data_IF_465372119341
#
_entry.id   IF_465372119341
#
_cell.length_a   1.000
_cell.length_b   1.000
_cell.length_c   1.000
_cell.angle_alpha   90.00
_cell.angle_beta   90.00
_cell.angle_gamma   90.00
#
_symmetry.space_group_name_H-M   'P 1'
#
loop_
_entity.id
_entity.type
_entity.pdbx_description
1 polymer ?
#
# COMPACT_ATOMS: atom_id res chain seq x y z
N UNK A 1 -54.62 -22.61 38.77
CA UNK A 1 -53.42 -21.18 38.23
C UNK A 1 -52.74 -21.33 38.73
N UNK A 2 -51.36 -22.49 38.61
CA UNK A 2 -50.00 -22.43 38.70
C UNK A 2 -49.23 -22.85 37.38
N UNK A 3 -49.22 -22.55 36.15
CA UNK A 3 -48.41 -23.01 34.84
C UNK A 3 -48.62 -21.79 33.89
N UNK A 4 -48.75 -20.70 34.41
CA UNK A 4 -48.61 -19.29 33.27
C UNK A 4 -47.67 -18.68 34.00
N UNK A 5 -47.03 -18.69 34.92
CA UNK A 5 -45.64 -17.94 35.02
C UNK A 5 -44.17 -18.38 35.02
N UNK A 6 -44.77 -19.84 34.68
CA UNK A 6 -42.88 -20.17 34.68
C UNK A 6 -42.57 -20.16 32.66
N UNK A 7 -43.15 -19.56 32.14
CA UNK A 7 -43.07 -19.91 30.58
C UNK A 7 -42.79 -18.06 30.45
N UNK A 8 -42.99 -16.89 30.86
CA UNK A 8 -42.80 -15.66 31.04
C UNK A 8 -41.56 -15.57 31.51
N UNK A 9 -40.66 -16.27 32.64
CA UNK A 9 -39.23 -16.42 33.34
C UNK A 9 -38.38 -16.92 32.33
N UNK A 10 -39.09 -17.98 31.63
CA UNK A 10 -37.92 -18.61 30.51
C UNK A 10 -37.92 -17.74 29.02
N UNK A 11 -38.94 -17.42 28.63
CA UNK A 11 -38.28 -16.43 27.85
C UNK A 11 -37.83 -14.98 28.00
N UNK A 12 -37.53 -14.45 29.44
CA UNK A 12 -36.85 -13.56 29.55
C UNK A 12 -35.31 -13.75 29.65
N UNK A 13 -34.71 -14.59 30.16
CA UNK A 13 -33.52 -15.33 29.97
C UNK A 13 -32.98 -15.47 28.54
N UNK A 14 -33.91 -16.00 27.65
CA UNK A 14 -33.19 -16.08 25.91
C UNK A 14 -33.02 -15.18 25.83
N UNK A 15 -33.69 -13.98 26.11
CA UNK A 15 -33.40 -12.34 25.63
C UNK A 15 -32.34 -11.86 26.17
N UNK A 16 -31.85 -12.10 27.30
CA UNK A 16 -30.98 -11.42 27.69
C UNK A 16 -29.57 -11.39 27.21
N UNK A 17 -29.18 -12.62 26.52
CA UNK A 17 -27.85 -12.62 25.57
C UNK A 17 -27.38 -11.07 24.48
N UNK A 18 -28.49 -11.21 24.00
CA UNK A 18 -28.34 -10.15 22.54
C UNK A 18 -28.53 -9.07 23.39
N UNK A 19 -28.68 -8.47 24.53
CA UNK A 19 -28.55 -7.32 24.58
C UNK A 19 -27.22 -6.95 25.71
N UNK A 20 -26.26 -8.30 26.31
CA UNK A 20 -25.50 -7.73 26.55
C UNK A 20 -24.05 -7.93 25.71
N UNK A 21 -24.20 -8.72 24.89
CA UNK A 21 -22.84 -8.49 23.82
C UNK A 21 -22.22 -7.74 22.95
N UNK A 22 -23.00 -6.39 23.12
CA UNK A 22 -22.81 -5.18 22.90
C UNK A 22 -22.12 -4.08 23.18
N UNK A 23 -22.06 -4.78 24.42
CA UNK A 23 -21.05 -4.11 26.05
C UNK A 23 -19.90 -4.46 26.46
N UNK A 24 -19.30 -6.18 25.52
CA UNK A 24 -18.44 -6.59 25.08
C UNK A 24 -17.19 -6.94 24.43
N UNK A 25 -17.88 -6.34 23.81
CA UNK A 25 -17.17 -5.99 21.92
C UNK A 25 -16.16 -4.31 22.47
N UNK A 26 -14.61 -4.81 22.08
CA UNK A 26 -13.52 -3.91 22.61
C UNK A 26 -14.08 -3.36 21.08
N UNK A 27 -13.09 -1.95 21.24
CA UNK A 27 -12.98 -1.05 19.91
C UNK A 27 -12.36 -1.61 18.67
N UNK A 28 -13.16 -1.39 17.33
CA UNK A 28 -12.46 -2.63 16.59
C UNK A 28 -10.95 -2.31 16.79
N UNK A 29 -10.17 -3.66 15.45
CA UNK A 29 -9.07 -3.69 15.81
C UNK A 29 -8.36 -2.69 14.04
N UNK A 30 -7.02 -2.49 13.97
CA UNK A 30 -6.03 -1.60 13.08
C UNK A 30 -6.75 -2.22 11.97
N UNK A 31 -6.90 -3.61 11.60
CA UNK A 31 -7.32 -3.99 10.30
C UNK A 31 -8.51 -4.09 9.68
N UNK A 32 -9.47 -4.19 10.51
CA UNK A 32 -11.03 -3.65 10.62
C UNK A 32 -10.71 -2.04 10.06
N UNK A 33 -10.04 -1.07 10.58
CA UNK A 33 -10.27 0.85 10.64
C UNK A 33 -9.22 0.65 9.45
N UNK A 34 -8.31 0.07 8.70
CA UNK A 34 -7.83 -0.30 7.44
C UNK A 34 -8.77 -0.50 6.38
N UNK A 35 -9.47 -1.35 6.59
CA UNK A 35 -10.53 -1.75 5.61
C UNK A 35 -11.61 -0.55 5.35
N UNK A 36 -11.82 0.10 6.66
CA UNK A 36 -12.68 1.26 6.83
C UNK A 36 -12.84 2.16 5.97
N UNK A 37 -10.89 2.75 6.63
CA UNK A 37 -10.61 3.37 5.72
C UNK A 37 -10.20 3.30 4.28
N UNK A 38 -10.47 2.17 3.67
CA UNK A 38 -10.09 1.66 2.38
C UNK A 38 -11.22 2.40 1.42
N UNK A 39 -12.39 1.54 2.28
CA UNK A 39 -14.05 1.41 1.57
C UNK A 39 -14.24 3.50 1.91
N UNK A 40 -14.04 3.61 2.71
CA UNK A 40 -14.75 5.15 2.88
C UNK A 40 -13.61 6.35 2.03
N UNK A 41 -12.76 6.36 1.58
CA UNK A 41 -11.44 6.86 1.05
C UNK A 41 -12.15 6.48 -0.44
N UNK A 42 -12.40 5.75 -1.25
CA UNK A 42 -12.68 5.24 -2.36
C UNK A 42 -13.64 5.71 -2.51
N UNK A 43 -15.05 5.84 -1.42
CA UNK A 43 -16.48 6.38 -1.76
C UNK A 43 -16.43 8.25 -1.66
N UNK A 44 -15.65 8.20 -1.03
CA UNK A 44 -15.12 10.19 -0.71
C UNK A 44 -14.28 10.68 -2.36
N UNK A 45 -12.82 10.19 -2.74
CA UNK A 45 -12.06 10.17 -3.40
C UNK A 45 -12.36 9.44 -4.55
N UNK A 46 -13.27 9.54 -5.59
CA UNK A 46 -13.80 8.27 -6.81
C UNK A 46 -13.06 8.49 -7.41
N UNK A 47 -12.25 7.75 -7.83
CA UNK A 47 -11.23 7.46 -9.47
C UNK A 47 -9.67 7.59 -8.89
N UNK A 48 -9.38 7.88 -7.93
CA UNK A 48 -8.35 7.51 -6.60
C UNK A 48 -7.99 6.08 -6.77
N UNK A 49 -6.51 6.21 -6.23
CA UNK A 49 -6.23 4.47 -6.16
C UNK A 49 -5.02 4.20 -5.29
N UNK A 50 -5.64 3.80 -3.87
CA UNK A 50 -4.89 3.53 -2.83
C UNK A 50 -3.56 2.84 -2.96
N UNK A 51 -2.45 3.03 -2.60
CA UNK A 51 -1.15 2.39 -3.13
C UNK A 51 -0.86 1.74 -2.01
N UNK A 52 -0.93 2.59 -0.46
CA UNK A 52 -0.79 2.21 0.63
C UNK A 52 -1.34 2.96 1.79
N UNK A 53 -1.72 1.81 3.10
CA UNK A 53 -2.50 2.35 4.09
C UNK A 53 -1.51 1.99 5.25
N UNK A 54 -0.77 3.18 5.78
CA UNK A 54 -0.18 2.69 7.69
C UNK A 54 -0.16 3.18 8.17
N UNK A 55 0.29 2.43 9.61
CA UNK A 55 -0.34 3.01 10.98
C UNK A 55 0.51 4.26 10.62
N UNK A 56 -0.39 5.33 11.57
CA UNK A 56 0.42 6.51 11.79
C UNK A 56 0.81 7.17 13.67
N UNK A 57 0.64 5.64 14.26
CA UNK A 57 0.90 6.26 15.57
C UNK A 57 0.03 5.58 15.95
N UNK A 58 -0.32 5.41 17.50
CA UNK A 58 -0.99 4.23 18.49
C UNK A 58 -2.68 5.04 18.49
N UNK A 59 -3.39 4.18 18.18
CA UNK A 59 -4.84 4.31 18.07
C UNK A 59 -5.30 5.55 19.63
N UNK A 60 -6.49 6.39 19.41
CA UNK A 60 -6.26 7.03 20.95
C UNK A 60 -8.07 7.08 21.44
N UNK A 61 -8.28 7.20 22.40
CA UNK A 61 -9.69 7.13 22.77
C UNK A 61 -9.60 8.31 23.65
N UNK A 62 -10.56 9.17 23.08
CA UNK A 62 -11.02 10.42 23.42
C UNK A 62 -12.48 10.51 23.99
N UNK A 63 -12.35 10.97 25.26
CA UNK A 63 -13.89 11.15 26.10
C UNK A 63 -14.10 12.62 25.87
N UNK A 64 -14.98 13.30 25.12
CA UNK A 64 -15.60 14.61 25.00
C UNK A 64 -16.90 14.33 25.90
N UNK A 65 -16.62 15.55 26.93
CA UNK A 65 -17.67 15.81 27.92
C UNK A 65 -18.63 16.86 26.99
N UNK A 66 -19.50 16.81 26.77
CA UNK A 66 -20.48 17.38 25.80
C UNK A 66 -21.27 18.27 26.96
N UNK A 67 -21.87 17.74 28.00
CA UNK A 67 -22.39 18.53 29.25
C UNK A 67 -22.65 17.49 30.71
N UNK A 68 -23.07 17.51 31.82
CA UNK A 68 -22.44 16.78 32.98
C UNK A 68 -23.61 15.54 32.80
N UNK A 69 -24.25 15.34 31.78
CA UNK A 69 -25.06 14.12 31.65
C UNK A 69 -24.72 13.42 30.12
N UNK A 70 -23.61 14.09 29.33
CA UNK A 70 -23.73 13.28 27.81
C UNK A 70 -22.05 13.06 28.27
N UNK A 71 -21.28 12.39 27.86
CA UNK A 71 -19.88 11.90 27.64
C UNK A 71 -20.34 10.67 26.51
N UNK A 72 -19.72 11.63 25.14
CA UNK A 72 -19.20 10.90 23.73
C UNK A 72 -17.82 10.50 24.05
N UNK A 73 -17.68 8.62 23.59
CA UNK A 73 -16.42 8.36 23.09
C UNK A 73 -15.99 8.24 22.42
N UNK A 74 -15.02 8.34 21.72
CA UNK A 74 -14.77 8.20 20.45
C UNK A 74 -13.06 7.83 20.12
N UNK A 75 -12.86 6.73 19.27
CA UNK A 75 -11.59 5.73 19.53
C UNK A 75 -11.54 6.20 17.99
N UNK A 76 -10.16 6.93 17.61
CA UNK A 76 -9.34 7.18 16.40
C UNK A 76 -7.93 6.47 16.21
N UNK A 77 -8.37 5.85 14.93
CA UNK A 77 -7.07 5.41 14.60
C UNK A 77 -6.56 6.36 13.63
N UNK A 78 -5.06 6.54 13.76
CA UNK A 78 -3.81 6.89 12.75
C UNK A 78 -3.48 6.33 11.75
N UNK A 79 -3.95 7.15 10.53
CA UNK A 79 -3.14 6.26 9.48
C UNK A 79 -2.91 7.46 8.23
N UNK A 80 -1.53 6.54 7.48
CA UNK A 80 -1.04 7.42 6.20
C UNK A 80 -1.43 6.96 5.35
N UNK A 81 -2.49 7.44 4.45
CA UNK A 81 -2.85 7.07 2.90
C UNK A 81 -1.74 7.45 2.18
N UNK A 82 -1.01 6.50 1.15
CA UNK A 82 -0.80 6.86 0.05
C UNK A 82 -1.68 6.43 -1.28
N UNK A 83 -1.89 7.61 -2.17
CA UNK A 83 -2.71 7.41 -2.93
C UNK A 83 -2.44 8.23 -4.41
N UNK A 84 -2.67 7.54 -5.38
CA UNK A 84 -2.57 7.85 -7.07
C UNK A 84 -3.82 8.27 -6.91
N UNK A 85 -4.01 10.07 -7.08
CA UNK A 85 -5.00 10.87 -7.55
C UNK A 85 -5.34 10.49 -8.67
N UNK A 86 -6.61 10.81 -9.13
CA UNK A 86 -7.26 10.65 -10.78
C UNK A 86 -6.03 11.73 -11.32
N UNK A 87 -5.86 12.71 -11.40
CA UNK A 87 -4.63 13.70 -12.21
C UNK A 87 -3.44 13.14 -12.28
N UNK A 88 -3.19 11.66 -11.74
CA UNK A 88 -2.03 10.90 -11.50
C UNK A 88 -1.18 11.73 -10.26
N UNK A 89 -1.12 12.45 -9.41
CA UNK A 89 -0.81 12.29 -8.50
C UNK A 89 -0.43 12.21 -7.55
N UNK A 90 0.64 11.99 -6.93
CA UNK A 90 1.12 10.75 -5.66
C UNK A 90 0.47 11.25 -4.49
N UNK A 91 -0.27 11.45 -3.84
CA UNK A 91 -0.53 12.38 -2.47
C UNK A 91 0.05 10.94 -1.45
N UNK A 92 0.11 11.79 -0.15
CA UNK A 92 0.53 10.89 1.15
C UNK A 92 -0.43 12.02 2.17
N UNK A 93 -1.48 11.44 2.57
CA UNK A 93 -2.32 12.07 3.70
C UNK A 93 -2.63 11.71 4.62
N UNK A 94 -2.69 12.52 5.93
CA UNK A 94 -2.60 11.81 7.27
C UNK A 94 -4.42 11.38 7.19
N UNK A 95 -4.79 10.32 7.68
CA UNK A 95 -6.07 9.97 7.98
C UNK A 95 -6.41 9.40 9.59
N UNK A 96 -7.57 9.57 10.18
CA UNK A 96 -8.18 9.57 11.19
C UNK A 96 -9.37 8.71 10.77
N UNK A 97 -9.57 7.34 11.20
CA UNK A 97 -10.55 6.55 10.98
C UNK A 97 -11.20 6.77 12.45
N UNK A 98 -12.51 7.22 12.58
CA UNK A 98 -12.78 7.68 14.15
C UNK A 98 -14.21 7.02 14.08
N UNK A 99 -14.28 6.12 15.35
CA UNK A 99 -15.49 5.37 15.73
C UNK A 99 -16.30 6.13 17.23
N UNK A 100 -17.36 6.26 17.40
CA UNK A 100 -17.91 6.23 18.43
C UNK A 100 -18.71 4.98 19.34
N UNK A 101 -18.82 5.16 20.36
CA UNK A 101 -19.41 3.81 20.86
C UNK A 101 -20.72 4.32 21.29
N UNK A 102 -21.60 3.64 20.97
CA UNK A 102 -23.45 3.67 21.04
C UNK A 102 -23.50 2.24 21.90
N UNK A 103 -24.25 2.55 23.27
CA UNK A 103 -24.59 1.61 23.96
C UNK A 103 -25.20 0.60 23.92
N UNK A 104 -26.51 1.02 22.61
CA UNK A 104 -27.12 -0.01 22.42
C UNK A 104 -26.63 -0.91 20.97
N UNK A 105 -25.31 -0.21 20.20
CA UNK A 105 -25.10 -0.72 19.17
C UNK A 105 -23.63 -1.15 18.78
N UNK A 106 -22.94 -0.88 20.10
CA UNK A 106 -21.09 -0.58 20.21
C UNK A 106 -20.50 0.17 19.44
N UNK A 107 -19.39 -0.36 19.13
CA UNK A 107 -18.39 0.57 18.13
C UNK A 107 -18.76 0.90 17.05
N UNK A 108 -19.06 2.06 16.26
CA UNK A 108 -19.67 2.39 14.79
C UNK A 108 -18.48 3.06 14.33
N UNK A 109 -18.27 3.01 13.01
CA UNK A 109 -17.68 3.74 12.20
C UNK A 109 -18.43 5.41 11.89
N UNK A 110 -17.73 6.13 12.74
CA UNK A 110 -18.48 7.53 12.41
C UNK A 110 -17.95 8.39 11.25
N UNK A 111 -16.03 8.29 10.84
CA UNK A 111 -16.43 9.52 9.44
C UNK A 111 -14.62 8.96 9.59
N UNK A 112 -14.12 9.57 8.28
CA UNK A 112 -12.55 9.83 7.76
C UNK A 112 -12.40 11.20 8.27
N UNK A 113 -11.59 11.50 9.41
CA UNK A 113 -10.71 12.85 9.69
C UNK A 113 -9.38 12.78 8.77
N UNK A 114 -9.32 13.99 8.22
CA UNK A 114 -8.54 14.36 7.00
C UNK A 114 -7.17 15.41 7.77
N UNK A 115 -6.21 14.74 8.06
CA UNK A 115 -5.11 16.10 8.06
C UNK A 115 -4.13 16.07 7.01
N UNK A 116 -2.74 16.55 7.25
CA UNK A 116 -2.20 17.09 6.50
C UNK A 116 -1.77 15.91 5.37
N UNK A 117 -2.00 17.06 4.04
CA UNK A 117 -2.18 16.01 2.59
C UNK A 117 -0.60 17.01 2.00
N UNK A 118 0.05 15.93 1.69
CA UNK A 118 1.60 16.10 1.15
C UNK A 118 1.47 15.66 -0.20
N UNK A 119 1.97 16.55 -1.21
CA UNK A 119 1.77 15.85 -2.47
C UNK A 119 3.52 15.43 -2.92
N UNK A 120 3.41 14.23 -3.63
CA UNK A 120 5.12 13.10 -3.43
C UNK A 120 5.34 13.68 -4.84
N UNK A 121 4.39 13.49 -5.98
CA UNK A 121 4.74 13.44 -7.22
C UNK A 121 3.47 14.42 -7.85
N UNK A 122 3.76 15.53 -8.71
CA UNK A 122 3.16 16.33 -9.02
C UNK A 122 2.46 15.33 -10.21
N UNK A 123 1.00 15.83 -10.96
CA UNK A 123 0.64 15.27 -11.70
C UNK A 123 1.36 15.22 -13.31
N UNK A 124 1.03 14.31 -14.41
CA UNK A 124 2.17 14.25 -15.39
C UNK A 124 3.45 13.64 -14.63
N UNK A 125 4.47 14.04 -13.21
CA UNK A 125 5.67 13.06 -13.25
C UNK A 125 5.27 11.64 -12.36
N UNK A 126 4.83 10.54 -12.70
CA UNK A 126 4.36 9.28 -12.43
C UNK A 126 5.85 8.82 -12.98
N UNK A 127 6.14 8.20 -11.84
CA UNK A 127 7.18 6.92 -11.81
C UNK A 127 6.24 5.75 -12.58
N UNK A 128 7.42 4.90 -13.20
CA UNK A 128 6.45 3.46 -14.17
C UNK A 128 6.27 2.48 -12.76
N UNK A 129 5.14 1.80 -12.70
CA UNK A 129 5.17 1.31 -11.51
C UNK A 129 6.21 0.08 -11.64
N UNK A 130 6.40 -0.79 -10.59
CA UNK A 130 7.41 -1.66 -10.36
C UNK A 130 7.40 -2.68 -11.35
N UNK A 131 6.01 -2.65 -11.46
CA UNK A 131 5.75 -4.50 -12.76
C UNK A 131 6.26 -4.10 -13.83
N UNK A 132 6.23 -2.66 -14.34
CA UNK A 132 6.56 -2.30 -15.70
C UNK A 132 8.11 -1.73 -15.96
N UNK A 133 8.10 -1.40 -14.50
CA UNK A 133 9.94 -0.99 -14.92
C UNK A 133 10.95 -2.25 -14.97
N UNK A 134 10.37 -3.59 -14.35
CA UNK A 134 10.94 -4.51 -14.08
C UNK A 134 10.87 -5.04 -15.70
N UNK A 135 9.75 -5.00 -16.16
CA UNK A 135 9.26 -5.66 -17.58
C UNK A 135 10.36 -4.38 -19.12
N UNK A 136 10.22 -3.77 -18.78
CA UNK A 136 11.47 -3.07 -19.21
C UNK A 136 12.36 -2.98 -19.74
N UNK A 137 12.97 -3.37 -18.41
CA UNK A 137 14.55 -3.86 -17.93
C UNK A 137 14.87 -4.60 -18.88
N UNK A 138 13.50 -6.00 -18.73
CA UNK A 138 14.10 -7.07 -18.68
C UNK A 138 13.89 -6.96 -20.29
N UNK A 139 12.78 -6.58 -20.91
CA UNK A 139 13.20 -6.49 -22.69
C UNK A 139 14.06 -5.75 -23.32
N UNK A 140 14.68 -4.70 -22.66
CA UNK A 140 16.36 -3.85 -22.78
C UNK A 140 16.79 -4.71 -23.03
N UNK A 141 17.45 -5.60 -21.73
CA UNK A 141 18.62 -6.68 -21.78
C UNK A 141 18.04 -7.64 -23.22
N UNK A 142 17.48 -8.26 -22.99
CA UNK A 142 17.24 -9.15 -23.92
C UNK A 142 17.00 -8.66 -25.39
N UNK A 143 17.15 -7.00 -25.83
CA UNK A 143 17.17 -6.36 -27.38
C UNK A 143 18.68 -5.99 -27.01
N UNK A 144 19.20 -5.51 -26.33
CA UNK A 144 20.54 -5.07 -26.30
C UNK A 144 21.94 -5.98 -26.20
N UNK A 145 21.70 -6.69 -25.06
CA UNK A 145 22.61 -7.46 -24.41
C UNK A 145 22.46 -9.24 -24.85
N UNK A 146 21.46 -9.66 -24.33
CA UNK A 146 21.21 -11.17 -23.91
C UNK A 146 20.02 -11.73 -25.06
N UNK A 147 20.48 -11.11 -26.33
CA UNK A 147 19.19 -11.50 -27.60
C UNK A 147 19.15 -13.51 -27.26
N UNK A 148 17.76 -13.07 -26.97
CA UNK A 148 17.70 -14.91 -27.59
C UNK A 148 18.06 -15.80 -25.80
N UNK A 149 18.34 -15.06 -24.82
CA UNK A 149 18.57 -16.30 -23.84
C UNK A 149 17.63 -15.54 -22.68
N UNK A 150 17.75 -16.36 -21.76
CA UNK A 150 16.69 -16.28 -20.32
C UNK A 150 16.78 -15.34 -19.25
N UNK A 151 16.52 -14.11 -18.85
CA UNK A 151 16.86 -13.35 -17.61
C UNK A 151 16.17 -13.74 -16.73
N UNK A 152 16.83 -13.87 -15.27
CA UNK A 152 16.32 -14.62 -14.24
C UNK A 152 16.73 -13.59 -13.07
N UNK A 153 16.18 -13.78 -12.12
CA UNK A 153 16.28 -12.94 -11.02
C UNK A 153 16.59 -11.80 -10.81
N UNK A 154 16.13 -11.13 -11.76
CA UNK A 154 15.74 -9.47 -11.86
C UNK A 154 15.00 -8.81 -10.79
N UNK A 155 16.36 -7.76 -10.22
CA UNK A 155 15.92 -7.18 -9.56
C UNK A 155 16.36 -5.85 -9.41
N UNK A 156 15.28 -5.07 -8.38
CA UNK A 156 15.88 -3.17 -8.68
C UNK A 156 15.21 -2.89 -7.04
N UNK A 157 16.25 -1.76 -6.80
CA UNK A 157 15.95 -0.93 -5.76
C UNK A 157 15.11 0.32 -5.76
N UNK A 158 14.78 0.90 -5.20
CA UNK A 158 13.54 2.15 -4.97
C UNK A 158 14.01 3.31 -5.98
N UNK A 159 13.17 3.72 -7.47
CA UNK A 159 13.56 4.55 -7.72
C UNK A 159 14.32 5.76 -7.35
N UNK A 160 15.07 6.66 -7.83
CA UNK A 160 15.91 8.19 -7.70
C UNK A 160 15.51 8.60 -8.71
N UNK A 161 13.99 9.95 -8.44
CA UNK A 161 14.04 10.89 -9.33
C UNK A 161 14.61 11.48 -10.08
N UNK A 162 14.32 12.03 -10.94
CA UNK A 162 15.57 13.84 -11.47
C UNK A 162 15.08 14.09 -12.58
N UNK A 163 15.35 15.55 -13.15
CA UNK A 163 14.85 15.93 -13.98
C UNK A 163 15.58 16.94 -14.96
N UNK A 164 15.47 16.39 -16.79
CA UNK A 164 16.41 17.20 -17.18
C UNK A 164 15.86 17.92 -18.21
N UNK A 165 16.21 19.33 -18.04
CA UNK A 165 15.04 20.43 -18.64
C UNK A 165 13.68 20.43 -18.86
N UNK A 166 13.04 19.72 -17.74
CA UNK A 166 11.79 19.54 -17.40
C UNK A 166 11.29 18.16 -17.33
N UNK A 167 12.11 17.49 -18.56
CA UNK A 167 11.78 15.93 -18.81
C UNK A 167 11.75 15.08 -17.33
N UNK A 168 10.89 14.49 -16.73
CA UNK A 168 11.61 13.66 -15.50
C UNK A 168 11.59 12.44 -15.25
N UNK A 169 12.71 11.97 -15.04
CA UNK A 169 13.21 10.82 -15.35
C UNK A 169 13.25 9.79 -13.81
N UNK A 170 13.59 8.63 -14.02
CA UNK A 170 13.29 7.63 -13.02
C UNK A 170 14.40 6.82 -12.73
N UNK A 171 15.49 6.48 -12.53
CA UNK A 171 17.25 6.09 -12.63
C UNK A 171 17.05 4.97 -11.56
N UNK A 172 16.71 3.59 -11.99
CA UNK A 172 16.69 2.18 -10.99
C UNK A 172 18.34 2.19 -10.91
N UNK A 173 18.61 1.20 -10.39
CA UNK A 173 19.86 0.12 -10.04
C UNK A 173 19.51 -0.92 -9.29
N UNK A 174 20.40 -2.12 -10.08
CA UNK A 174 19.87 -3.41 -9.51
C UNK A 174 20.69 -4.43 -9.97
N UNK A 175 20.41 -5.61 -10.33
CA UNK A 175 21.41 -6.96 -10.40
C UNK A 175 20.54 -7.99 -11.07
N UNK A 176 20.60 -8.67 -12.19
CA UNK A 176 19.96 -9.81 -12.61
C UNK A 176 21.10 -11.19 -13.02
N UNK A 177 20.40 -12.32 -13.07
CA UNK A 177 21.09 -13.59 -13.63
C UNK A 177 20.68 -13.74 -15.05
N UNK A 178 21.56 -13.93 -16.27
CA UNK A 178 21.27 -14.73 -17.52
C UNK A 178 21.63 -16.23 -17.49
N UNK A 179 20.67 -17.16 -17.64
CA UNK A 179 21.21 -18.57 -18.25
C UNK A 179 21.40 -18.31 -20.04
N UNK A 180 22.68 -18.52 -20.18
CA UNK A 180 23.30 -18.82 -21.70
C UNK A 180 23.55 -20.51 -22.27
N UNK A 181 22.25 -21.29 -22.37
CA UNK A 181 22.75 -22.50 -21.82
C UNK A 181 23.04 -23.22 -20.75
N UNK A 182 24.25 -23.72 -20.78
CA UNK A 182 25.14 -24.18 -19.29
C UNK A 182 25.61 -23.29 -18.48
N UNK A 183 25.54 -22.45 -19.14
CA UNK A 183 26.29 -21.12 -18.16
C UNK A 183 25.86 -20.04 -17.38
N UNK A 184 25.61 -20.16 -16.36
CA UNK A 184 25.03 -18.47 -15.49
C UNK A 184 26.00 -17.51 -15.80
N UNK A 185 25.47 -16.36 -15.99
CA UNK A 185 25.89 -15.50 -15.24
C UNK A 185 25.47 -14.10 -14.51
N UNK A 186 26.05 -14.08 -13.72
CA UNK A 186 25.74 -12.93 -12.23
C UNK A 186 26.08 -11.77 -12.81
N UNK A 187 24.78 -10.72 -13.37
CA UNK A 187 25.16 -9.77 -13.63
C UNK A 187 24.61 -8.40 -12.14
N UNK A 188 26.09 -7.48 -11.62
CA UNK A 188 25.71 -6.69 -10.76
C UNK A 188 25.62 -5.45 -11.08
N UNK A 189 24.91 -4.59 -10.05
CA UNK A 189 25.08 -3.20 -10.62
C UNK A 189 24.66 -2.48 -11.66
N UNK A 190 23.74 -3.07 -12.90
CA UNK A 190 23.34 -2.03 -13.85
C UNK A 190 22.30 -1.30 -12.95
N UNK A 191 22.39 0.02 -14.25
CA UNK A 191 22.25 1.48 -14.14
C UNK A 191 20.77 1.89 -15.14
N UNK A 192 19.77 2.40 -14.86
CA UNK A 192 18.95 2.62 -16.06
C UNK A 192 18.52 3.69 -15.90
N UNK A 193 17.70 4.68 -16.57
CA UNK A 193 16.71 5.79 -16.82
C UNK A 193 15.54 5.09 -17.28
N UNK A 194 14.58 5.37 -16.38
CA UNK A 194 13.06 5.67 -17.43
C UNK A 194 12.34 6.78 -17.55
N UNK A 195 11.89 7.18 -19.01
CA UNK A 195 11.63 8.52 -19.13
C UNK A 195 10.84 8.80 -19.87
N UNK A 196 9.61 9.75 -19.91
CA UNK A 196 8.80 9.83 -21.49
C UNK A 196 9.19 11.02 -22.39
N UNK A 197 9.25 10.28 -23.51
CA UNK A 197 9.81 11.20 -24.57
C UNK A 197 8.34 12.46 -24.23
N UNK A 198 8.63 14.01 -24.92
CA UNK A 198 7.09 15.24 -25.12
C UNK A 198 6.92 14.49 -26.15
N UNK A 199 7.03 13.71 -27.48
CA UNK A 199 6.13 13.37 -28.26
C UNK A 199 5.49 12.07 -28.01
N UNK A 200 5.93 11.32 -26.81
CA UNK A 200 4.81 10.31 -26.29
C UNK A 200 5.10 10.27 -25.10
N UNK A 201 4.08 11.08 -24.71
CA UNK A 201 3.93 11.25 -23.13
C UNK A 201 3.04 9.58 -22.56
N UNK A 202 2.86 9.18 -23.27
CA UNK A 202 2.15 7.73 -22.80
C UNK A 202 2.91 6.14 -23.12
N UNK A 203 4.47 6.81 -23.29
CA UNK A 203 5.62 5.55 -24.00
C UNK A 203 6.62 6.01 -22.83
N UNK A 204 6.78 4.82 -21.76
CA UNK A 204 8.01 4.84 -21.03
C UNK A 204 9.15 4.22 -22.42
N UNK A 205 11.18 5.03 -21.78
CA UNK A 205 11.71 5.22 -22.90
C UNK A 205 12.42 4.35 -21.95
N UNK A 206 13.41 3.75 -22.18
CA UNK A 206 14.63 3.44 -21.07
C UNK A 206 16.12 3.69 -22.07
N UNK A 207 16.78 4.66 -21.05
CA UNK A 207 17.85 4.51 -21.65
C UNK A 207 18.98 3.70 -20.47
N UNK A 208 19.74 3.34 -20.73
CA UNK A 208 20.94 2.30 -20.01
C UNK A 208 21.88 3.38 -19.46
N UNK A 209 22.36 3.59 -18.64
CA UNK A 209 23.72 4.26 -17.94
C UNK A 209 24.77 3.13 -17.84
N UNK A 210 24.69 1.75 -17.40
CA UNK A 210 25.12 0.83 -17.26
C UNK A 210 24.74 -0.39 -17.44
N UNK A 211 24.95 -1.22 -17.83
CA UNK A 211 24.42 -2.68 -18.46
C UNK A 211 25.18 -3.95 -17.19
N UNK A 212 25.50 -3.47 -16.43
CA UNK A 212 25.88 -3.82 -14.96
C UNK A 212 27.06 -4.96 -15.74
N UNK A 213 28.30 -4.93 -14.64
CA UNK A 213 29.26 -6.07 -14.87
C UNK A 213 29.00 -7.60 -14.11
N UNK A 214 29.26 -8.75 -15.20
CA UNK A 214 28.91 -9.25 -15.33
C UNK A 214 30.14 -10.58 -14.95
N UNK A 215 30.01 -11.93 -14.37
CA UNK A 215 30.56 -12.69 -13.93
C UNK A 215 29.85 -14.17 -14.20
N UNK A 216 31.11 -14.72 -14.77
CA UNK A 216 30.50 -16.38 -14.85
C UNK A 216 30.20 -17.01 -13.20
N UNK A 217 28.89 -17.12 -12.84
CA UNK A 217 28.56 -17.89 -11.73
C UNK A 217 30.09 -19.16 -11.62
N UNK A 218 30.76 -19.53 -11.50
CA UNK A 218 31.17 -20.84 -10.98
C UNK A 218 30.29 -22.01 -10.14
N UNK A 219 30.36 -23.12 -10.71
CA UNK A 219 29.88 -24.54 -10.21
C UNK A 219 31.73 -24.73 -9.53
N UNK A 220 31.59 -23.81 -8.21
CA UNK A 220 32.16 -24.76 -7.10
C UNK A 220 32.59 -26.11 -6.75
N UNK A 221 33.02 -27.19 -7.75
CA UNK A 221 33.32 -27.95 -7.25
C UNK A 221 34.35 -27.98 -7.02
N UNK A 222 35.13 -27.68 -6.19
CA UNK A 222 36.10 -27.80 -4.81
C UNK A 222 36.04 -29.06 -4.47
N UNK A 223 36.80 -30.14 -4.71
CA UNK A 223 36.61 -31.08 -3.99
C UNK A 223 37.57 -30.80 -2.51
N UNK A 224 36.75 -31.38 -1.47
CA UNK A 224 37.98 -31.56 -0.26
C UNK A 224 39.16 -31.93 -0.46
N UNK A 225 39.91 -31.55 0.74
CA UNK A 225 41.03 -31.89 1.17
C UNK A 225 41.48 -33.39 1.23
#
# INVERSE_FOLDING_TARGET
MKKVFALAGIALLILLPALVSAQLAGPPDEERAKKDVYVHWLKKNSGDKIQSIASNGEPVLIEKEESKTKVEVLYKFPFLVTAKRKDGSVTKTEVGANYVFVRTKGWLFSELGFGKNIVITDPGKEFPDKEIALHLIEEGLLAERWKGKTVENLRVGDPISGSDMDVPWYRYSGDYEVLDGNIRYICNNFVVRLFKEESSASEWRLEWKEKGICRQGGNSYEPPP
#
